data_IF_635802203993
#
_entry.id   IF_635802203993
#
_cell.length_a   1.000
_cell.length_b   1.000
_cell.length_c   1.000
_cell.angle_alpha   90.00
_cell.angle_beta   90.00
_cell.angle_gamma   90.00
#
_symmetry.space_group_name_H-M   'P 1'
#
loop_
_entity.id
_entity.type
_entity.pdbx_description
1 polymer ?
#
# COMPACT_ATOMS: atom_id res chain seq x y z
N UNK A 1 1.08 -22.04 -14.06
CA UNK A 1 1.43 -20.48 -14.02
C UNK A 1 0.82 -19.47 -14.26
N UNK A 2 -0.36 -19.89 -15.46
CA UNK A 2 -0.87 -18.52 -15.60
C UNK A 2 -1.99 -17.94 -14.51
N UNK A 3 -2.53 -18.48 -13.50
CA UNK A 3 -3.22 -18.00 -12.15
C UNK A 3 -2.24 -16.75 -11.28
N UNK A 4 -1.29 -17.40 -11.32
CA UNK A 4 -0.25 -16.52 -10.58
C UNK A 4 -0.08 -14.59 -11.44
N UNK A 5 0.31 -15.16 -12.77
CA UNK A 5 0.34 -14.42 -13.50
C UNK A 5 -0.54 -13.19 -13.52
N UNK A 6 -1.82 -13.65 -13.42
CA UNK A 6 -3.31 -12.77 -13.68
C UNK A 6 -3.30 -12.25 -11.74
N UNK A 7 -3.22 -13.27 -10.68
CA UNK A 7 -2.63 -12.34 -9.70
C UNK A 7 -1.79 -11.31 -9.45
N UNK A 8 -0.61 -11.44 -10.02
CA UNK A 8 0.24 -10.50 -9.69
C UNK A 8 0.05 -9.50 -10.47
N UNK A 9 -0.72 -9.28 -11.92
CA UNK A 9 -1.17 -8.43 -12.45
C UNK A 9 -2.81 -7.41 -11.83
N UNK A 10 -3.67 -8.43 -11.38
CA UNK A 10 -4.29 -7.69 -10.47
C UNK A 10 -3.85 -6.97 -9.24
N UNK A 11 -2.92 -7.47 -9.00
CA UNK A 11 -2.00 -6.62 -8.17
C UNK A 11 -1.76 -5.52 -8.18
N UNK A 12 -0.93 -5.37 -9.52
CA UNK A 12 -0.67 -4.35 -10.04
C UNK A 12 -1.77 -3.53 -10.67
N UNK A 13 -2.46 -4.04 -11.35
CA UNK A 13 -3.70 -2.66 -10.75
C UNK A 13 -4.31 -1.96 -10.32
N UNK A 14 -4.62 -2.74 -8.93
CA UNK A 14 -5.41 -1.87 -7.69
C UNK A 14 -3.80 -1.30 -7.37
N UNK A 15 -2.34 -1.16 -7.51
CA UNK A 15 -1.39 -0.38 -7.26
C UNK A 15 -1.60 0.94 -7.79
N UNK A 16 -1.59 0.41 -8.65
CA UNK A 16 -2.21 1.65 -9.74
C UNK A 16 -3.13 2.82 -10.01
N UNK A 17 -3.84 2.02 -9.11
CA UNK A 17 -5.17 2.98 -8.66
C UNK A 17 -5.15 3.29 -7.55
N UNK A 18 -4.15 2.64 -6.54
CA UNK A 18 -4.07 3.68 -4.99
C UNK A 18 -3.09 4.44 -5.32
N UNK A 19 -2.05 4.48 -6.18
CA UNK A 19 -1.46 5.52 -6.80
C UNK A 19 -1.50 6.93 -7.41
N UNK A 20 -2.54 6.86 -7.72
CA UNK A 20 -3.53 7.86 -8.45
C UNK A 20 -4.07 8.44 -7.30
N UNK A 21 -5.13 7.60 -6.26
CA UNK A 21 -5.54 8.09 -5.23
C UNK A 21 -4.13 8.85 -4.84
N UNK A 22 -3.00 8.36 -4.38
CA UNK A 22 -2.28 9.06 -3.17
C UNK A 22 -1.81 10.70 -4.24
N UNK A 23 -1.66 10.43 -5.34
CA UNK A 23 -0.96 11.36 -6.75
C UNK A 23 -2.17 12.35 -6.11
N UNK A 24 -3.49 12.28 -6.41
CA UNK A 24 -4.16 13.17 -5.88
C UNK A 24 -4.51 14.00 -5.02
N UNK A 25 -4.09 13.00 -3.54
CA UNK A 25 -4.27 13.21 -2.12
C UNK A 25 -2.85 14.31 -2.51
N UNK A 26 -1.47 13.92 -2.73
CA UNK A 26 -0.52 14.94 -2.64
C UNK A 26 -0.37 16.49 -3.05
N UNK A 27 -1.55 16.76 -3.95
CA UNK A 27 -1.83 17.98 -4.54
C UNK A 27 -2.85 18.25 -3.79
N UNK A 28 -3.82 17.76 -2.72
CA UNK A 28 -4.36 18.48 -2.28
C UNK A 28 -4.08 19.34 -0.91
N UNK A 29 -3.83 20.73 -1.23
CA UNK A 29 -3.10 21.86 -0.42
C UNK A 29 -3.35 21.83 0.78
N UNK A 30 -4.90 21.75 1.27
CA UNK A 30 -5.51 21.49 2.72
C UNK A 30 -5.54 20.10 3.40
N UNK A 31 -4.82 18.67 2.70
CA UNK A 31 -4.76 17.91 3.30
C UNK A 31 -3.10 18.13 3.81
N UNK A 32 -2.15 18.28 3.37
CA UNK A 32 -0.79 18.79 3.23
C UNK A 32 -0.27 19.45 4.16
N UNK A 33 -1.45 20.46 5.21
CA UNK A 33 -0.80 21.26 6.43
C UNK A 33 -0.63 20.80 7.44
N UNK A 34 -0.99 19.31 7.35
CA UNK A 34 -1.08 18.21 8.53
C UNK A 34 0.21 17.33 8.75
N UNK A 35 1.03 17.36 9.23
CA UNK A 35 2.13 16.38 9.09
C UNK A 35 1.84 15.08 9.40
N UNK A 36 0.77 14.94 9.98
CA UNK A 36 0.27 13.48 10.19
C UNK A 36 -0.28 12.70 8.83
N UNK A 37 -0.78 14.11 8.18
CA UNK A 37 -1.54 13.49 6.68
C UNK A 37 -0.14 13.56 5.65
N UNK A 38 0.79 13.99 5.87
CA UNK A 38 1.81 14.13 4.61
C UNK A 38 2.43 13.25 4.67
N UNK A 39 2.99 12.08 6.60
CA UNK A 39 3.50 11.51 6.60
C UNK A 39 2.94 10.37 6.29
N UNK A 40 1.34 9.73 6.40
CA UNK A 40 0.36 8.97 6.08
C UNK A 40 0.34 9.28 4.43
N UNK A 41 0.65 10.04 3.35
CA UNK A 41 0.55 10.05 2.02
C UNK A 41 1.95 9.56 1.61
N UNK A 42 3.11 9.91 2.21
CA UNK A 42 4.93 9.48 1.84
C UNK A 42 4.44 8.03 2.79
N UNK A 43 4.36 7.29 3.91
CA UNK A 43 4.46 6.18 3.42
C UNK A 43 3.70 5.20 3.11
N UNK A 44 2.17 6.02 2.29
CA UNK A 44 1.61 5.03 0.74
C UNK A 44 2.36 5.33 -0.41
N UNK A 45 2.86 6.24 -0.87
CA UNK A 45 3.40 6.26 -1.57
C UNK A 45 5.21 5.34 -1.43
N UNK A 46 5.93 4.86 -0.52
CA UNK A 46 6.65 4.02 -0.44
C UNK A 46 6.27 2.97 -0.74
N UNK A 47 4.93 2.39 -0.01
CA UNK A 47 4.71 1.04 0.09
C UNK A 47 3.96 1.10 -1.67
N UNK A 48 3.28 1.85 -2.30
CA UNK A 48 3.08 1.82 -3.91
C UNK A 48 4.31 1.48 -4.54
N UNK A 49 5.42 2.33 -4.30
CA UNK A 49 6.61 2.40 -5.01
C UNK A 49 7.35 0.88 -5.03
N UNK A 50 7.59 0.12 -3.56
CA UNK A 50 7.66 -0.95 -3.39
C UNK A 50 7.10 -1.84 -4.05
N UNK A 51 5.52 -2.01 -3.82
CA UNK A 51 4.57 -2.89 -4.93
C UNK A 51 4.69 -2.85 -6.37
N UNK A 52 4.85 -1.56 -6.49
CA UNK A 52 5.30 -1.48 -8.21
C UNK A 52 6.45 -2.26 -8.25
N UNK A 53 7.45 -2.11 -7.58
CA UNK A 53 8.75 -3.42 -8.31
C UNK A 53 8.71 -4.90 -8.27
N UNK A 54 7.67 -4.93 -7.45
CA UNK A 54 7.23 -6.55 -7.25
C UNK A 54 6.49 -7.23 -8.49
N UNK A 55 5.26 -6.56 -8.66
CA UNK A 55 3.89 -6.25 -9.60
C UNK A 55 3.66 -5.12 -10.43
N UNK A 56 4.93 -4.88 -11.16
CA UNK A 56 4.85 -3.68 -12.41
C UNK A 56 3.57 -3.29 -13.01
N UNK A 57 3.18 -2.01 -13.18
CA UNK A 57 1.78 -1.56 -13.66
C UNK A 57 1.79 -0.52 -14.57
N UNK A 58 1.88 -0.49 -16.25
CA UNK A 58 2.07 0.50 -16.96
C UNK A 58 0.58 1.40 -17.13
N UNK A 59 -0.24 1.01 -16.40
CA UNK A 59 -1.39 1.58 -16.18
C UNK A 59 -1.57 2.69 -15.99
N UNK A 60 -2.06 3.93 -16.80
CA UNK A 60 -2.06 5.42 -16.77
C UNK A 60 -3.64 5.88 -15.94
N UNK A 61 -3.70 5.78 -14.32
CA UNK A 61 -5.36 6.16 -14.10
C UNK A 61 -5.10 7.37 -13.27
N UNK A 62 -6.05 7.97 -13.60
CA UNK A 62 -6.41 9.35 -13.18
C UNK A 62 -7.29 8.83 -11.58
N UNK A 63 -7.68 9.55 -10.34
CA UNK A 63 -8.10 9.68 -9.39
C UNK A 63 -9.04 10.86 -9.28
N UNK A 64 -10.31 10.72 -8.76
CA UNK A 64 -11.35 11.46 -8.24
C UNK A 64 -11.49 11.64 -6.81
N UNK A 65 -11.82 12.67 -6.10
CA UNK A 65 -12.26 12.72 -4.82
C UNK A 65 -13.21 11.82 -3.93
N UNK A 66 -14.30 10.96 -4.89
CA UNK A 66 -14.80 9.89 -4.43
C UNK A 66 -13.80 8.93 -4.32
N UNK A 67 -12.61 8.47 -4.64
CA UNK A 67 -12.31 7.45 -4.59
C UNK A 67 -11.17 7.01 -3.65
N UNK A 68 -11.17 8.79 -2.50
CA UNK A 68 -10.46 8.53 -1.55
C UNK A 68 -11.06 7.92 -0.35
N UNK A 69 -12.07 7.47 -0.42
CA UNK A 69 -12.84 6.82 0.48
C UNK A 69 -12.82 4.74 0.08
N UNK A 70 -12.15 4.99 -1.20
CA UNK A 70 -12.01 3.15 -1.65
C UNK A 70 -10.60 3.14 -1.31
N UNK A 71 -9.49 3.73 -0.54
CA UNK A 71 -7.99 3.45 -0.06
C UNK A 71 -8.50 2.46 0.95
N UNK A 72 -9.42 2.46 1.85
CA UNK A 72 -9.59 0.97 2.53
C UNK A 72 -9.65 -0.20 2.16
N UNK A 73 -10.67 -0.37 0.96
CA UNK A 73 -10.92 -1.58 -0.07
C UNK A 73 -9.62 -1.89 -1.17
N UNK A 74 -8.75 -0.89 -1.32
CA UNK A 74 -7.94 -1.03 -2.34
C UNK A 74 -6.23 -1.96 -1.74
N UNK A 75 -6.47 -1.13 0.01
CA UNK A 75 -5.44 -1.60 0.50
C UNK A 75 -5.94 -3.76 1.20
N UNK A 76 -7.25 -3.58 1.80
CA UNK A 76 -7.53 -4.25 1.30
C UNK A 76 -7.99 -5.77 0.90
N UNK A 77 -7.98 -5.56 -0.36
CA UNK A 77 -7.75 -6.75 -1.84
C UNK A 77 -6.49 -6.71 -1.71
N UNK A 78 -5.56 -5.87 -1.97
CA UNK A 78 -4.10 -6.17 -2.05
C UNK A 78 -3.23 -6.65 -1.10
N UNK A 79 -4.44 -6.67 -0.12
CA UNK A 79 -3.94 -7.45 1.17
C UNK A 79 -3.79 -9.07 0.94
N UNK A 80 -5.36 -9.14 0.34
CA UNK A 80 -5.87 -10.51 0.43
C UNK A 80 -5.05 -11.08 -0.94
N UNK A 81 -4.99 -10.61 -2.03
CA UNK A 81 -4.27 -10.86 -3.67
C UNK A 81 -3.00 -11.32 -3.03
N UNK A 82 -2.20 -10.70 -1.82
CA UNK A 82 -0.77 -10.52 -1.23
C UNK A 82 -0.50 -12.42 -0.86
N UNK A 83 -1.95 -12.44 -0.01
CA UNK A 83 -1.81 -13.78 0.58
C UNK A 83 -1.96 -14.94 -0.14
N UNK A 84 -2.96 -14.83 -1.54
CA UNK A 84 -3.11 -16.46 -2.35
C UNK A 84 -1.52 -16.31 -3.40
N UNK A 85 -1.26 -14.67 -3.92
CA UNK A 85 0.24 -15.21 -3.92
C UNK A 85 1.56 -15.52 -3.66
N UNK A 86 1.37 -15.31 -2.47
CA UNK A 86 1.94 -15.75 -1.61
C UNK A 86 2.52 -17.33 -1.05
N UNK A 87 0.58 -17.90 -0.62
CA UNK A 87 0.92 -19.65 -1.02
C UNK A 87 0.88 -19.82 -1.97
N UNK A 88 0.76 -19.24 -2.81
CA UNK A 88 1.08 -20.10 -5.00
C UNK A 88 2.70 -20.24 -5.08
N UNK A 89 3.11 -19.30 -4.52
CA UNK A 89 4.91 -19.46 -4.40
C UNK A 89 5.42 -20.40 -3.76
N UNK A 90 4.45 -20.62 -2.52
CA UNK A 90 5.13 -21.69 -1.64
C UNK A 90 4.47 -22.88 -2.29
N UNK A 91 3.58 -23.11 -3.14
CA UNK A 91 3.26 -24.40 -3.47
C UNK A 91 3.92 -24.50 -4.87
N UNK A 92 4.66 -23.70 -5.83
CA UNK A 92 5.66 -23.72 -6.73
C UNK A 92 7.01 -24.00 -6.11
N UNK A 93 7.16 -23.53 -5.51
CA UNK A 93 8.89 -23.89 -4.57
C UNK A 93 8.83 -25.77 -4.26
N UNK A 94 7.50 -26.43 -4.47
CA UNK A 94 7.66 -27.89 -4.31
C UNK A 94 8.23 -28.54 -5.53
N UNK A 95 8.04 -27.68 -6.86
CA UNK A 95 8.22 -28.06 -8.26
C UNK A 95 9.24 -28.28 -9.00
N UNK A 96 10.74 -26.88 -8.82
CA UNK A 96 11.83 -27.19 -9.51
C UNK A 96 13.11 -26.21 -8.24
N UNK A 97 14.19 -27.37 -8.77
CA UNK A 97 15.00 -26.67 -7.48
C UNK A 97 15.91 -25.31 -8.15
N UNK A 98 15.58 -24.83 -9.37
CA UNK A 98 16.75 -24.46 -9.91
C UNK A 98 16.03 -22.21 -9.48
N UNK A 99 14.54 -22.69 -9.00
CA UNK A 99 14.62 -21.35 -8.76
C UNK A 99 13.98 -20.83 -7.28
N UNK A 100 14.39 -22.07 -6.41
CA UNK A 100 14.00 -22.05 -4.92
C UNK A 100 14.31 -20.42 -4.43
N UNK A 101 15.16 -20.15 -4.74
CA UNK A 101 15.83 -19.22 -4.18
C UNK A 101 15.47 -17.67 -4.29
N UNK A 102 14.93 -18.00 -5.87
CA UNK A 102 14.34 -16.93 -6.22
C UNK A 102 13.07 -16.86 -6.02
N UNK A 103 12.16 -17.81 -5.12
CA UNK A 103 10.74 -17.70 -4.88
C UNK A 103 10.88 -17.33 -3.10
N UNK A 104 11.87 -17.88 -2.85
CA UNK A 104 12.20 -17.34 -1.13
C UNK A 104 12.05 -15.78 -1.59
N UNK A 105 12.87 -15.06 -2.08
CA UNK A 105 13.09 -13.92 -2.26
C UNK A 105 11.63 -12.83 -2.26
N UNK A 106 10.95 -13.52 -3.51
CA UNK A 106 9.76 -12.84 -3.59
C UNK A 106 8.76 -13.54 -1.88
N UNK A 107 8.54 -14.29 -1.69
CA UNK A 107 7.97 -14.74 -0.27
C UNK A 107 8.34 -13.91 0.36
N UNK A 108 9.70 -13.30 0.97
CA UNK A 108 9.86 -12.93 1.94
C UNK A 108 9.58 -11.24 1.57
N UNK A 109 9.44 -10.77 0.27
CA UNK A 109 9.48 -9.49 -0.29
C UNK A 109 8.13 -9.39 0.19
N UNK A 110 6.48 -10.02 -0.51
CA UNK A 110 5.41 -10.16 0.16
C UNK A 110 4.86 -9.62 1.32
N UNK A 111 5.74 -11.00 2.50
CA UNK A 111 5.87 -10.86 3.54
C UNK A 111 5.86 -9.64 4.22
N UNK A 112 6.91 -8.43 3.87
CA UNK A 112 7.29 -7.38 4.22
C UNK A 112 6.23 -6.55 3.52
N UNK A 113 5.40 -6.35 2.32
CA UNK A 113 4.89 -5.61 1.69
C UNK A 113 3.23 -5.88 2.40
N UNK A 114 2.93 -7.07 2.84
CA UNK A 114 1.67 -7.14 3.87
C UNK A 114 1.78 -6.29 5.15
N UNK A 115 2.81 -6.92 5.77
CA UNK A 115 3.08 -6.09 7.13
C UNK A 115 2.95 -4.64 7.22
N UNK A 116 3.56 -3.92 5.99
CA UNK A 116 2.95 -2.70 5.73
C UNK A 116 1.70 -2.18 5.02
N UNK A 117 1.38 -2.98 4.69
CA UNK A 117 -0.26 -2.76 4.17
C UNK A 117 -0.92 -2.73 4.90
N UNK A 118 -0.78 -3.86 6.18
CA UNK A 118 -1.93 -3.94 7.46
C UNK A 118 -1.41 -2.65 8.45
N UNK A 119 0.00 -2.33 8.78
CA UNK A 119 0.66 -0.66 8.93
C UNK A 119 -1.16 0.54 8.47
N UNK A 120 -0.93 0.02 7.50
CA UNK A 120 -1.11 1.60 6.39
C UNK A 120 -3.30 1.07 6.33
N UNK A 121 -3.43 0.07 6.79
CA UNK A 121 -5.07 -0.43 7.13
C UNK A 121 -5.32 0.55 8.19
N UNK A 122 -3.98 0.38 9.51
CA UNK A 122 -4.69 1.03 10.92
C UNK A 122 -4.29 2.25 10.47
N UNK A 123 -3.58 2.85 10.06
CA UNK A 123 -3.71 5.13 9.94
C UNK A 123 -4.59 5.25 8.88
N UNK A 124 -4.91 4.28 7.93
CA UNK A 124 -6.05 4.50 7.07
C UNK A 124 -7.48 4.74 7.63
N UNK A 125 -8.03 4.10 9.05
CA UNK A 125 -8.61 4.43 9.86
C UNK A 125 -8.58 5.69 10.46
N UNK A 126 -8.13 5.90 11.23
CA UNK A 126 -7.34 7.73 11.25
C UNK A 126 -7.57 8.85 10.53
N UNK A 127 -6.88 8.02 9.05
CA UNK A 127 -6.83 9.23 8.63
C UNK A 127 -8.08 9.77 7.92
N UNK A 128 -8.94 8.54 7.63
CA UNK A 128 -10.38 8.83 7.41
C UNK A 128 -11.24 9.53 8.52
N UNK A 129 -11.04 9.18 9.35
CA UNK A 129 -11.69 9.80 10.53
C UNK A 129 -11.58 11.23 10.48
N UNK A 130 -10.16 11.85 10.21
CA UNK A 130 -9.37 13.10 10.57
C UNK A 130 -10.15 13.79 9.12
N UNK A 131 -10.24 13.11 7.86
CA UNK A 131 -11.10 13.84 6.56
C UNK A 131 -12.39 14.39 7.15
N UNK A 132 -13.31 13.12 7.54
CA UNK A 132 -14.65 13.45 7.89
C UNK A 132 -14.51 14.39 9.33
N UNK A 133 -13.78 14.51 10.01
CA UNK A 133 -13.59 15.21 11.31
C UNK A 133 -12.92 16.70 10.59
N UNK A 134 -12.48 16.82 9.88
CA UNK A 134 -12.42 17.91 9.05
C UNK A 134 -13.13 18.64 8.26
N UNK A 135 -14.76 18.43 8.71
CA UNK A 135 -15.79 19.27 8.84
C UNK A 135 -15.85 19.80 10.01
N UNK A 136 -15.46 19.42 11.04
CA UNK A 136 -15.43 20.13 12.29
C UNK A 136 -14.56 21.04 12.52
N UNK A 137 -14.08 22.39 12.00
CA UNK A 137 -13.02 23.19 12.83
C UNK A 137 -12.29 23.08 14.36
N UNK A 138 -11.35 22.34 13.94
CA UNK A 138 -10.63 22.27 15.48
C UNK A 138 -9.05 22.06 15.55
N UNK A 139 -8.19 22.79 15.90
CA UNK A 139 -7.01 22.25 16.49
C UNK A 139 -6.57 21.09 16.92
N UNK A 140 -6.39 19.59 15.94
CA UNK A 140 -5.73 18.37 16.50
C UNK A 140 -4.59 18.47 16.68
N UNK A 141 -4.30 18.68 18.26
CA UNK A 141 -3.38 18.66 18.41
C UNK A 141 -2.59 16.85 18.80
N UNK A 142 -1.90 16.51 17.60
CA UNK A 142 -1.09 15.33 17.64
C UNK A 142 0.17 15.02 17.59
N UNK A 143 0.82 14.46 18.83
CA UNK A 143 2.08 14.10 19.20
C UNK A 143 3.16 13.74 18.35
N UNK A 144 4.31 14.15 18.08
CA UNK A 144 5.08 13.71 16.72
C UNK A 144 5.07 12.30 16.65
N UNK A 145 4.30 11.93 15.34
CA UNK A 145 4.40 10.42 14.82
C UNK A 145 5.88 10.66 13.89
N UNK A 146 7.35 9.60 14.59
CA UNK A 146 7.99 9.52 13.60
C UNK A 146 7.46 8.70 12.45
N UNK A 147 8.46 8.73 10.91
CA UNK A 147 8.62 8.34 9.95
C UNK A 147 8.47 7.17 9.99
N UNK A 148 7.38 5.98 9.40
CA UNK A 148 7.62 4.63 9.10
C UNK A 148 9.06 3.74 9.00
N UNK A 149 9.72 3.93 8.05
CA UNK A 149 11.10 3.97 7.52
C UNK A 149 12.19 4.49 8.37
N UNK A 150 12.04 5.08 9.50
CA UNK A 150 12.89 5.12 10.77
C UNK A 150 12.54 4.00 12.26
N UNK A 151 11.16 3.75 12.15
CA UNK A 151 10.88 2.48 13.13
C UNK A 151 11.06 1.32 12.75
N UNK A 152 11.28 0.79 10.95
CA UNK A 152 11.74 0.05 10.54
C UNK A 152 13.47 -0.52 10.74
N UNK A 153 13.78 0.65 10.08
CA UNK A 153 15.73 1.09 10.04
C UNK A 153 16.50 1.34 11.74
N UNK A 154 15.45 1.57 12.92
CA UNK A 154 16.22 1.35 14.10
C UNK A 154 17.15 -0.05 14.42
N UNK A 155 17.99 0.05 14.42
CA UNK A 155 18.55 -1.13 15.32
C UNK A 155 19.10 -0.12 16.27
#
# INVERSE_FOLDING_TARGET
MEKLKREIQELAESAARLRAVIDYLANEKNLMTSKVNHIFILDMQDYVAALNRFAPSDSKISATPAEIKQINHLLTQQYEIMKIIQRDYIRVKGSEPADQELYDKKIRQLKRLKIINQLLLQDNIFFQSMLDAKKISGTIRIGEKKNWLQRLFRR
#
